data_IF_918695138349
#
_entry.id   IF_918695138349
#
_cell.length_a   1.000
_cell.length_b   1.000
_cell.length_c   1.000
_cell.angle_alpha   90.00
_cell.angle_beta   90.00
_cell.angle_gamma   90.00
#
_symmetry.space_group_name_H-M   'P 1'
#
loop_
_entity.id
_entity.type
_entity.pdbx_description
1 polymer ?
#
# COMPACT_ATOMS: atom_id res chain seq x y z
N UNK A 1 9.09 -23.80 -8.69
CA UNK A 1 8.93 -22.76 -8.32
C UNK A 1 8.17 -21.36 -8.38
N UNK A 2 7.70 -20.84 -7.80
CA UNK A 2 6.54 -19.55 -7.74
C UNK A 2 7.91 -18.52 -8.43
N UNK A 3 7.14 -17.63 -8.73
CA UNK A 3 8.14 -16.30 -9.00
C UNK A 3 7.08 -15.19 -8.70
N UNK A 4 7.87 -13.93 -8.23
CA UNK A 4 7.12 -13.04 -8.25
C UNK A 4 6.77 -12.19 -9.54
N UNK A 5 5.63 -11.96 -9.83
CA UNK A 5 4.75 -11.62 -11.07
C UNK A 5 5.42 -12.31 -12.43
N UNK A 6 6.02 -13.60 -12.58
CA UNK A 6 6.05 -14.55 -13.51
C UNK A 6 7.35 -14.27 -13.90
N UNK A 7 8.48 -13.33 -13.30
CA UNK A 7 9.54 -13.03 -13.45
C UNK A 7 10.56 -14.42 -12.59
N UNK A 8 11.45 -15.08 -14.01
CA UNK A 8 12.15 -15.94 -13.31
C UNK A 8 13.08 -16.35 -12.32
N UNK A 9 13.82 -14.77 -12.37
CA UNK A 9 14.95 -14.71 -11.83
C UNK A 9 14.35 -13.98 -10.38
N UNK A 10 13.25 -13.64 -9.56
CA UNK A 10 12.60 -13.55 -8.66
C UNK A 10 11.63 -14.43 -7.68
N UNK A 11 12.53 -16.07 -7.29
CA UNK A 11 11.88 -16.60 -6.53
C UNK A 11 11.06 -16.45 -5.59
N UNK A 12 10.08 -16.73 -4.83
CA UNK A 12 9.22 -16.47 -3.93
C UNK A 12 9.48 -17.60 -2.96
N UNK A 13 10.13 -17.33 -1.61
CA UNK A 13 9.61 -18.11 -0.67
C UNK A 13 8.39 -19.17 -0.14
N UNK A 14 9.07 -20.08 0.08
CA UNK A 14 7.78 -21.43 0.22
C UNK A 14 7.41 -20.91 1.53
N UNK A 15 6.90 -20.67 1.85
CA UNK A 15 5.89 -19.61 3.37
C UNK A 15 5.27 -20.62 3.86
N UNK A 16 5.28 -22.01 3.46
CA UNK A 16 4.36 -22.99 3.96
C UNK A 16 5.42 -23.82 4.71
N UNK A 17 7.16 -23.88 4.43
CA UNK A 17 7.87 -24.24 5.52
C UNK A 17 8.22 -23.33 6.49
N UNK A 18 8.36 -24.53 7.62
CA UNK A 18 8.73 -23.83 9.26
C UNK A 18 9.51 -23.27 8.97
N UNK A 19 11.20 -23.91 8.52
CA UNK A 19 12.54 -23.19 7.93
C UNK A 19 12.25 -21.55 7.88
N UNK A 20 11.28 -21.59 6.65
CA UNK A 20 11.05 -20.27 6.31
C UNK A 20 10.46 -19.07 6.78
N UNK A 21 8.91 -19.82 7.37
CA UNK A 21 8.56 -19.52 8.38
C UNK A 21 9.32 -18.55 9.62
N UNK A 22 10.15 -19.39 10.33
CA UNK A 22 11.05 -19.17 11.52
C UNK A 22 12.05 -18.02 11.01
N UNK A 23 13.24 -18.21 9.70
CA UNK A 23 13.43 -17.26 9.55
C UNK A 23 13.52 -16.14 9.05
N UNK A 24 12.43 -15.91 8.48
CA UNK A 24 11.83 -14.52 8.02
C UNK A 24 11.27 -14.60 9.17
N UNK A 25 10.69 -14.46 10.50
CA UNK A 25 9.79 -14.03 11.83
C UNK A 25 11.40 -14.06 12.41
N UNK A 26 12.31 -14.32 12.53
CA UNK A 26 13.97 -14.21 13.17
C UNK A 26 14.11 -12.94 12.88
N UNK A 27 14.22 -13.06 10.84
CA UNK A 27 14.63 -11.67 10.50
C UNK A 27 13.92 -10.03 11.41
N UNK A 28 12.65 -10.22 11.25
CA UNK A 28 12.21 -9.30 11.70
C UNK A 28 11.72 -8.61 12.87
N UNK A 29 12.18 -9.90 13.77
CA UNK A 29 12.35 -9.61 15.20
C UNK A 29 13.66 -9.01 15.56
N UNK A 30 14.59 -9.10 14.65
CA UNK A 30 15.97 -8.60 15.09
C UNK A 30 15.44 -7.05 14.56
N UNK A 31 15.70 -6.87 13.74
CA UNK A 31 14.83 -5.11 12.92
C UNK A 31 14.36 -4.56 14.99
N UNK A 32 13.46 -5.08 15.22
CA UNK A 32 12.10 -5.09 16.55
C UNK A 32 13.08 -4.23 17.48
N UNK A 33 14.57 -5.39 17.40
CA UNK A 33 15.46 -5.55 18.85
C UNK A 33 16.25 -3.86 18.52
N UNK A 34 16.42 -3.63 16.91
CA UNK A 34 17.46 -2.45 16.89
C UNK A 34 16.25 -0.91 17.33
N UNK A 35 14.96 -1.35 17.35
CA UNK A 35 14.30 -0.39 17.82
C UNK A 35 13.51 0.52 16.89
N UNK A 36 12.81 -0.65 15.62
CA UNK A 36 12.07 0.02 14.72
C UNK A 36 10.77 -0.44 15.23
N UNK A 37 9.73 0.90 15.19
CA UNK A 37 8.60 1.09 15.91
C UNK A 37 7.90 -0.01 14.58
N UNK A 38 7.95 -0.15 13.08
CA UNK A 38 6.77 -0.68 12.45
C UNK A 38 7.68 -1.17 11.17
N UNK A 39 7.19 -2.05 10.88
CA UNK A 39 8.16 -3.13 9.63
C UNK A 39 6.73 -2.74 8.54
N UNK A 40 7.13 -2.58 7.39
CA UNK A 40 6.43 -2.45 5.93
C UNK A 40 6.60 -3.93 5.23
N UNK A 41 5.80 -4.33 5.11
CA UNK A 41 5.77 -5.77 5.17
C UNK A 41 5.45 -5.76 3.18
N UNK A 42 6.59 -5.90 2.62
CA UNK A 42 6.52 -5.85 1.15
C UNK A 42 5.85 -6.74 0.80
N UNK A 43 4.90 -6.54 -0.35
CA UNK A 43 4.03 -7.72 -1.40
C UNK A 43 3.85 -8.75 -0.71
N UNK A 44 2.29 -7.81 0.59
CA UNK A 44 2.22 -8.81 1.88
C UNK A 44 0.93 -9.47 0.70
N UNK A 45 1.14 -9.50 -0.35
CA UNK A 45 0.04 -10.54 -1.03
C UNK A 45 0.36 -11.99 -1.48
N UNK A 46 1.49 -12.04 -1.46
CA UNK A 46 2.62 -13.13 -1.67
C UNK A 46 2.63 -14.05 -0.77
N UNK A 47 2.95 -14.22 0.71
CA UNK A 47 3.25 -15.22 1.58
C UNK A 47 1.65 -15.40 1.89
N UNK A 48 1.86 -16.64 2.13
CA UNK A 48 0.30 -17.56 2.77
C UNK A 48 -0.39 -17.05 4.18
N UNK A 49 -1.52 -16.86 4.23
CA UNK A 49 -2.38 -16.06 5.30
C UNK A 49 -2.03 -16.70 6.78
N UNK A 50 -1.74 -18.53 6.44
CA UNK A 50 -0.99 -19.20 7.73
C UNK A 50 0.26 -18.21 8.24
N UNK A 51 0.80 -18.08 7.44
CA UNK A 51 2.46 -17.60 7.46
C UNK A 51 1.99 -16.00 8.59
N UNK A 52 0.96 -15.03 7.48
CA UNK A 52 0.86 -14.10 8.18
C UNK A 52 0.64 -14.23 9.91
N UNK A 53 -0.74 -15.24 9.61
CA UNK A 53 -1.14 -15.63 11.61
C UNK A 53 0.17 -16.01 12.51
N UNK A 54 0.81 -16.83 12.26
CA UNK A 54 2.03 -17.31 12.15
C UNK A 54 3.15 -16.22 13.20
N UNK A 55 3.56 -15.28 11.68
CA UNK A 55 4.55 -14.02 12.04
C UNK A 55 3.77 -13.03 13.04
N UNK A 56 2.58 -12.74 13.13
CA UNK A 56 2.06 -11.62 13.44
C UNK A 56 2.07 -12.56 15.48
N UNK A 57 1.74 -13.35 15.53
CA UNK A 57 1.69 -14.06 16.84
C UNK A 57 2.54 -13.63 17.40
N UNK A 58 3.85 -14.57 16.21
CA UNK A 58 5.39 -14.42 17.19
C UNK A 58 5.94 -13.43 17.32
N UNK A 59 6.17 -12.14 16.55
CA UNK A 59 6.57 -10.73 16.48
C UNK A 59 5.36 -10.01 17.94
N UNK A 60 4.13 -10.05 17.97
CA UNK A 60 3.42 -9.46 19.29
C UNK A 60 3.69 -9.85 20.15
N UNK A 61 4.17 -10.82 20.67
CA UNK A 61 4.35 -11.96 21.71
C UNK A 61 5.78 -10.97 22.48
N UNK A 62 6.21 -11.19 21.45
CA UNK A 62 7.90 -10.03 21.85
C UNK A 62 7.90 -8.73 22.06
N UNK A 63 6.99 -7.69 20.65
CA UNK A 63 7.19 -6.99 20.21
C UNK A 63 5.64 -6.26 20.23
N UNK A 64 4.90 -6.18 21.28
CA UNK A 64 3.28 -5.94 21.22
C UNK A 64 3.17 -4.90 20.31
N UNK A 65 3.86 -3.27 20.84
CA UNK A 65 3.69 -2.10 20.15
C UNK A 65 4.07 -1.84 18.55
N UNK A 66 4.84 -2.77 17.98
CA UNK A 66 5.82 -2.54 16.56
C UNK A 66 4.11 -3.43 16.05
N UNK A 67 4.27 -1.84 14.98
CA UNK A 67 3.09 -2.67 13.81
C UNK A 67 3.54 -2.61 12.66
N UNK A 68 2.71 -3.89 12.23
CA UNK A 68 2.93 -4.70 10.69
C UNK A 68 2.13 -3.71 9.66
N UNK A 69 2.71 -3.30 8.85
CA UNK A 69 2.05 -2.54 7.70
C UNK A 69 2.44 -3.06 6.58
N UNK A 70 1.31 -3.89 5.65
CA UNK A 70 1.35 -4.76 4.61
C UNK A 70 1.26 -3.61 3.70
N UNK A 71 1.90 -3.77 2.59
CA UNK A 71 1.66 -3.32 0.66
C UNK A 71 0.66 -4.37 0.48
N UNK A 72 -0.06 -3.76 0.00
CA UNK A 72 -1.60 -4.95 -0.03
C UNK A 72 -2.09 -4.05 -1.54
N UNK A 73 -1.49 -4.38 -2.49
CA UNK A 73 -1.74 -4.06 -4.27
C UNK A 73 -2.61 -4.78 -4.94
N UNK A 74 -3.82 -4.38 -5.30
CA UNK A 74 -4.62 -5.32 -6.07
C UNK A 74 -4.60 -6.15 -7.32
N UNK A 75 -3.58 -5.55 -8.21
CA UNK A 75 -3.97 -5.53 -9.30
C UNK A 75 -2.77 -6.89 -10.02
N UNK A 76 -2.21 -7.73 -9.15
CA UNK A 76 -1.68 -8.70 -9.52
C UNK A 76 -1.96 -9.68 -9.07
N UNK A 77 -1.90 -10.80 -10.32
CA UNK A 77 -2.69 -12.09 -10.25
C UNK A 77 -2.78 -12.94 -9.38
N UNK A 78 -3.20 -12.52 -8.17
CA UNK A 78 -3.27 -12.98 -6.92
C UNK A 78 -4.43 -13.84 -6.19
N UNK A 79 -4.66 -15.34 -5.96
CA UNK A 79 -5.72 -15.39 -5.25
C UNK A 79 -6.28 -14.58 -4.31
N UNK A 80 -7.28 -14.75 -3.94
CA UNK A 80 -7.37 -13.91 -2.45
C UNK A 80 -7.23 -15.19 -1.60
N UNK A 81 -6.87 -14.90 -0.39
CA UNK A 81 -6.76 -15.80 1.02
C UNK A 81 -7.68 -16.43 1.42
N UNK A 82 -9.03 -15.54 1.12
CA UNK A 82 -10.19 -15.99 2.07
C UNK A 82 -11.23 -15.79 0.58
N UNK A 83 -11.33 -16.53 0.19
CA UNK A 83 -12.55 -16.14 -0.97
C UNK A 83 -13.48 -15.82 -0.91
N UNK A 84 -14.57 -16.55 -0.30
CA UNK A 84 -15.84 -15.81 0.70
C UNK A 84 -15.93 -14.59 0.86
N UNK A 85 -15.10 -14.32 1.68
CA UNK A 85 -14.81 -12.80 2.76
C UNK A 85 -14.31 -11.86 1.24
N UNK A 86 -13.30 -12.46 0.35
CA UNK A 86 -13.17 -11.47 -0.75
C UNK A 86 -14.02 -10.90 -1.51
N UNK A 87 -14.95 -11.72 -2.02
CA UNK A 87 -15.80 -12.05 -2.80
C UNK A 87 -17.25 -11.01 -2.26
N UNK A 88 -17.79 -11.27 -1.10
CA UNK A 88 -18.84 -10.33 -0.45
C UNK A 88 -17.91 -9.25 -0.23
N UNK A 89 -16.72 -8.46 -0.13
CA UNK A 89 -16.06 -7.29 0.31
C UNK A 89 -16.38 -6.78 -1.19
N UNK A 90 -15.68 -7.74 -2.49
CA UNK A 90 -15.79 -7.35 -3.77
C UNK A 90 -17.23 -6.60 -4.18
N UNK A 91 -18.17 -7.65 -3.57
CA UNK A 91 -19.51 -7.00 -4.08
C UNK A 91 -19.90 -5.71 -3.45
N UNK A 92 -19.50 -5.40 -2.43
CA UNK A 92 -19.94 -4.44 -1.47
C UNK A 92 -19.14 -3.25 -1.90
N UNK A 93 -17.53 -3.26 -2.15
CA UNK A 93 -16.34 -2.46 -1.80
C UNK A 93 -15.85 -2.59 -2.92
N UNK A 94 -14.85 -1.51 -3.88
CA UNK A 94 -14.75 -1.69 -4.96
C UNK A 94 -13.41 -3.13 -4.82
N UNK A 95 -12.56 -3.51 -5.98
CA UNK A 95 -11.74 -4.50 -5.57
C UNK A 95 -10.08 -4.16 -4.67
N UNK A 96 -9.58 -3.39 -4.70
CA UNK A 96 -8.52 -2.75 -4.24
C UNK A 96 -9.16 -2.53 -2.41
N UNK A 97 -10.28 -2.21 -2.21
CA UNK A 97 -10.53 -2.16 -0.72
C UNK A 97 -10.50 -3.62 -0.27
N UNK A 98 -11.51 -4.42 -1.38
CA UNK A 98 -11.90 -5.61 -1.08
C UNK A 98 -10.48 -6.47 -0.46
N UNK A 99 -9.74 -6.09 -1.23
CA UNK A 99 -8.53 -7.06 -1.25
C UNK A 99 -7.77 -6.49 0.50
N UNK A 100 -7.33 -5.03 0.98
CA UNK A 100 -6.49 -4.36 1.88
C UNK A 100 -7.70 -4.96 3.49
N UNK A 101 -9.01 -5.29 3.34
CA UNK A 101 -9.78 -5.84 4.15
C UNK A 101 -9.43 -7.15 4.43
N UNK A 102 -9.26 -8.13 3.28
CA UNK A 102 -8.75 -9.55 3.29
C UNK A 102 -7.61 -9.74 4.94
N UNK A 103 -6.45 -8.51 5.07
CA UNK A 103 -5.59 -8.03 6.33
C UNK A 103 -6.16 -7.53 7.64
N UNK A 104 -7.43 -7.31 7.53
CA UNK A 104 -7.55 -7.02 8.98
C UNK A 104 -7.50 -7.77 9.96
N UNK A 105 -7.35 -7.98 11.10
CA UNK A 105 -6.81 -8.81 12.29
C UNK A 105 -5.75 -9.77 11.96
N UNK A 106 -4.61 -9.77 10.76
CA UNK A 106 -3.81 -10.43 10.45
C UNK A 106 -2.82 -9.39 10.60
N UNK A 107 -2.63 -8.24 10.01
CA UNK A 107 -1.81 -7.47 10.27
C UNK A 107 -2.37 -6.05 10.76
N UNK A 108 -0.94 -4.94 11.36
CA UNK A 108 -2.12 -3.54 12.08
C UNK A 108 -2.42 -2.76 11.12
N UNK A 109 -2.23 -2.82 9.91
CA UNK A 109 -2.62 -1.86 8.82
C UNK A 109 -2.03 -2.03 7.54
N UNK A 110 -2.57 -1.21 6.31
CA UNK A 110 -1.93 -1.16 4.92
C UNK A 110 -1.22 -0.24 4.12
N UNK A 111 -0.13 -0.12 3.30
CA UNK A 111 -0.25 1.00 2.58
C UNK A 111 -1.56 1.16 1.79
N UNK A 112 -2.25 2.47 1.83
CA UNK A 112 -3.80 2.60 1.20
C UNK A 112 -3.63 3.05 -0.42
N UNK A 113 -3.74 1.62 -1.17
CA UNK A 113 -3.48 2.00 -2.24
C UNK A 113 -5.27 2.70 -2.88
N UNK A 114 -6.23 2.31 -2.14
CA UNK A 114 -7.27 2.35 -2.48
C UNK A 114 -7.78 3.90 -2.10
N UNK A 115 -7.32 5.00 -1.33
CA UNK A 115 -7.13 5.88 -0.68
C UNK A 115 -6.37 6.78 -2.00
N UNK A 116 -5.23 6.18 -2.73
CA UNK A 116 -3.94 6.84 -3.58
C UNK A 116 -5.04 6.76 -4.74
N UNK A 117 -6.02 5.21 -5.20
CA UNK A 117 -6.84 5.03 -6.22
C UNK A 117 -7.83 6.53 -6.44
N UNK A 118 -8.49 7.01 -5.18
CA UNK A 118 -9.62 7.78 -5.39
C UNK A 118 -8.82 9.43 -5.62
N UNK A 119 -7.99 9.48 -4.76
CA UNK A 119 -7.60 10.92 -5.53
C UNK A 119 -6.76 11.07 -6.75
N UNK A 120 -6.02 9.75 -7.78
CA UNK A 120 -5.63 9.87 -9.01
C UNK A 120 -7.00 9.65 -9.57
N UNK A 121 -8.27 8.99 -9.35
CA UNK A 121 -9.24 9.20 -10.19
C UNK A 121 -9.71 10.10 -10.27
N UNK A 122 -10.11 11.14 -9.24
CA UNK A 122 -10.33 12.86 -8.90
C UNK A 122 -9.84 13.74 -9.92
N UNK A 123 -8.14 13.80 -9.82
CA UNK A 123 -7.54 14.49 -10.68
C UNK A 123 -7.33 14.32 -11.78
N UNK A 124 -7.43 12.63 -12.37
CA UNK A 124 -7.77 12.25 -13.85
C UNK A 124 -8.79 12.97 -14.28
N UNK A 125 -10.07 12.80 -13.92
CA UNK A 125 -11.78 13.55 -14.31
C UNK A 125 -11.32 15.22 -14.33
N UNK A 126 -10.29 15.85 -13.49
CA UNK A 126 -10.17 16.94 -13.53
C UNK A 126 -10.98 18.16 -12.49
N UNK A 127 -11.83 17.15 -11.84
CA UNK A 127 -12.28 17.41 -10.54
C UNK A 127 -11.54 18.28 -9.67
N UNK A 128 -12.03 19.33 -8.50
CA UNK A 128 -11.68 20.00 -7.85
C UNK A 128 -11.43 19.03 -6.45
N UNK A 129 -10.11 19.48 -5.96
CA UNK A 129 -9.82 18.36 -4.95
C UNK A 129 -10.46 19.27 -3.42
N UNK A 130 -10.02 20.62 -3.62
CA UNK A 130 -10.56 21.50 -2.81
C UNK A 130 -11.78 22.28 -2.84
N UNK A 131 -12.56 22.25 -1.58
CA UNK A 131 -14.27 22.50 -1.36
C UNK A 131 -14.62 21.49 -2.59
N UNK A 132 -14.23 20.20 -2.26
CA UNK A 132 -15.09 18.86 -3.37
C UNK A 132 -15.81 18.26 -2.07
N UNK A 133 -17.08 18.36 -1.62
CA UNK A 133 -17.68 17.65 -0.82
C UNK A 133 -18.29 16.36 -1.17
N UNK A 134 -17.98 15.85 -2.34
CA UNK A 134 -18.31 14.28 -3.07
C UNK A 134 -16.85 13.70 -2.73
N UNK A 135 -16.20 14.08 -2.59
CA UNK A 135 -14.44 13.64 -2.46
C UNK A 135 -14.57 13.00 -0.97
N UNK A 136 -14.53 14.66 -0.02
CA UNK A 136 -14.57 14.28 1.62
C UNK A 136 -15.40 13.28 1.74
N UNK A 137 -16.69 13.31 1.24
CA UNK A 137 -17.48 12.08 1.93
C UNK A 137 -16.79 10.98 1.55
N UNK A 138 -16.80 10.35 0.35
CA UNK A 138 -16.18 9.43 -0.76
C UNK A 138 -15.02 8.53 0.39
N UNK A 139 -14.27 9.62 0.54
CA UNK A 139 -13.04 9.11 1.70
C UNK A 139 -13.61 9.00 2.98
N UNK A 140 -14.23 9.95 3.38
CA UNK A 140 -14.93 9.00 4.89
C UNK A 140 -15.76 7.95 4.95
N UNK A 141 -15.94 7.56 4.16
CA UNK A 141 -16.47 6.27 3.61
C UNK A 141 -15.60 5.53 3.42
N UNK A 142 -14.86 5.44 2.46
CA UNK A 142 -13.76 4.43 2.76
C UNK A 142 -13.13 3.96 4.04
N UNK A 143 -12.43 5.39 4.80
CA UNK A 143 -11.99 4.73 6.23
C UNK A 143 -13.27 3.93 7.11
N UNK A 144 -14.52 4.39 6.81
CA UNK A 144 -15.35 3.64 7.87
C UNK A 144 -15.22 2.62 7.32
N UNK A 145 -14.86 1.86 6.45
CA UNK A 145 -15.17 0.45 6.24
C UNK A 145 -14.33 -0.54 6.90
N UNK A 146 -13.14 0.08 7.59
CA UNK A 146 -12.71 -0.17 8.46
C UNK A 146 -12.29 -0.40 9.52
N UNK A 147 -12.18 -1.15 10.54
CA UNK A 147 -12.22 -1.24 12.18
C UNK A 147 -11.41 -0.16 12.50
N UNK A 148 -11.39 0.72 13.73
CA UNK A 148 -11.00 2.19 13.83
C UNK A 148 -9.64 1.75 14.24
N UNK A 149 -8.91 0.34 15.04
CA UNK A 149 -8.19 -0.44 14.86
C UNK A 149 -6.65 -0.29 14.05
N UNK A 150 -7.16 -0.46 13.04
CA UNK A 150 -6.71 -1.00 11.68
C UNK A 150 -5.88 0.48 11.08
N UNK A 151 -4.94 0.40 10.79
CA UNK A 151 -4.13 1.16 10.36
C UNK A 151 -4.00 1.46 9.08
N UNK A 152 -4.71 2.70 8.24
CA UNK A 152 -4.59 2.69 6.68
C UNK A 152 -3.39 4.21 7.06
N UNK A 153 -2.26 3.85 5.98
CA UNK A 153 -1.09 4.28 5.83
C UNK A 153 -1.39 5.05 4.78
N UNK A 154 -1.79 6.87 4.82
CA UNK A 154 -2.09 7.28 3.14
C UNK A 154 -1.07 7.60 2.80
N UNK A 155 -1.15 7.59 1.40
CA UNK A 155 -0.28 8.68 0.50
C UNK A 155 -0.41 8.68 -1.14
N UNK A 156 0.11 9.64 -1.95
CA UNK A 156 -0.07 10.29 -2.98
C UNK A 156 0.47 9.33 -4.35
N UNK A 157 1.69 9.00 -3.82
CA UNK A 157 2.65 8.75 -4.88
C UNK A 157 3.80 7.83 -4.36
N UNK A 158 4.32 6.44 -4.86
CA UNK A 158 5.58 5.76 -3.96
C UNK A 158 6.45 5.45 -5.34
N UNK A 159 7.55 4.33 -5.64
CA UNK A 159 8.35 4.09 -6.14
C UNK A 159 7.69 3.13 -7.13
N UNK A 160 6.76 2.72 -7.23
CA UNK A 160 6.04 1.80 -7.81
C UNK A 160 5.31 2.12 -8.68
N UNK A 161 4.62 3.18 -8.37
CA UNK A 161 3.54 4.57 -8.96
C UNK A 161 4.01 5.50 -9.82
N UNK A 162 3.27 5.87 -10.81
CA UNK A 162 3.44 6.87 -11.39
C UNK A 162 3.47 8.27 -10.45
N UNK A 163 4.23 9.39 -10.22
CA UNK A 163 4.62 10.51 -9.69
C UNK A 163 3.18 11.29 -9.41
N UNK A 164 2.51 11.51 -8.30
CA UNK A 164 1.32 12.44 -8.30
C UNK A 164 1.07 13.76 -9.13
N UNK A 165 2.33 14.64 -9.14
CA UNK A 165 2.31 15.77 -10.15
C UNK A 165 2.05 14.94 -11.71
N UNK A 166 2.30 13.54 -12.07
CA UNK A 166 2.14 13.00 -13.44
C UNK A 166 0.38 13.20 -13.33
N UNK A 167 -0.07 12.19 -12.50
CA UNK A 167 -1.46 12.46 -12.72
C UNK A 167 -2.28 13.34 -12.56
N UNK A 168 -1.46 14.65 -11.96
CA UNK A 168 -1.89 15.82 -11.58
C UNK A 168 -1.66 16.52 -13.37
N UNK A 169 -1.74 15.89 -14.29
CA UNK A 169 -1.05 16.53 -14.88
C UNK A 169 0.00 17.74 -15.29
N UNK A 170 0.90 17.51 -14.08
CA UNK A 170 1.54 18.57 -14.07
C UNK A 170 1.25 19.62 -13.14
N UNK A 171 0.09 20.18 -13.07
CA UNK A 171 -0.61 21.11 -12.24
C UNK A 171 0.08 20.53 -10.91
N UNK A 172 0.72 21.63 -10.45
CA UNK A 172 1.49 21.96 -9.51
C UNK A 172 0.46 22.24 -8.11
N UNK A 173 -1.11 23.08 -8.53
CA UNK A 173 -1.68 23.61 -7.58
C UNK A 173 -2.38 22.69 -7.10
N UNK A 174 -2.73 21.49 -8.05
CA UNK A 174 -3.56 20.71 -7.68
C UNK A 174 -2.51 19.21 -6.92
N UNK A 175 -1.33 19.10 -7.02
CA UNK A 175 -0.60 18.87 -6.62
C UNK A 175 -0.79 19.06 -4.96
N UNK A 176 -0.51 20.65 -4.59
CA UNK A 176 -0.45 20.77 -3.23
C UNK A 176 -1.62 20.58 -3.05
N UNK A 177 -2.81 20.88 -3.60
CA UNK A 177 -4.15 21.03 -2.74
C UNK A 177 -4.24 19.29 -2.27
N UNK A 178 -3.98 18.80 -3.11
CA UNK A 178 -4.09 16.90 -3.00
C UNK A 178 -2.94 16.84 -1.66
N UNK A 179 -2.00 17.54 -1.04
CA UNK A 179 -1.20 17.48 -0.19
C UNK A 179 -1.84 17.87 1.06
N UNK A 180 -2.69 18.87 1.24
CA UNK A 180 -3.60 19.71 2.23
C UNK A 180 -4.57 19.06 2.28
N UNK A 181 -5.35 18.40 1.35
CA UNK A 181 -6.43 17.78 1.41
C UNK A 181 -5.86 16.23 2.49
N UNK A 182 -4.83 15.61 1.80
CA UNK A 182 -4.05 14.19 2.59
C UNK A 182 -3.51 14.57 4.78
N UNK A 183 -3.07 16.05 4.15
CA UNK A 183 -2.92 16.24 6.04
C UNK A 183 -4.29 16.56 6.58
N UNK A 184 -5.01 16.89 6.33
CA UNK A 184 -6.40 17.23 7.05
C UNK A 184 -6.94 15.72 7.92
N UNK A 185 -6.58 14.87 7.38
CA UNK A 185 -6.66 12.83 7.50
C UNK A 185 -5.90 13.01 9.13
N UNK A 186 -7.06 12.59 10.33
CA UNK A 186 -5.85 11.67 11.19
C UNK A 186 -5.58 10.35 11.04
N UNK A 187 -4.47 10.49 9.94
CA UNK A 187 -4.01 9.19 9.51
C UNK A 187 -2.28 9.04 9.33
N UNK A 188 -1.51 8.12 9.22
CA UNK A 188 -0.17 7.57 9.05
C UNK A 188 -0.04 8.16 7.54
N UNK A 189 0.44 9.72 7.29
CA UNK A 189 0.96 9.56 6.25
C UNK A 189 2.14 9.84 5.40
N UNK A 190 2.59 9.39 4.50
CA UNK A 190 3.56 9.10 4.15
C UNK A 190 3.79 9.52 2.52
N UNK A 191 5.03 10.54 2.52
CA UNK A 191 5.39 11.20 1.59
C UNK A 191 6.61 10.40 1.00
N UNK A 192 6.35 10.20 -0.55
CA UNK A 192 7.58 9.98 -0.94
C UNK A 192 8.77 10.70 -1.67
N UNK A 193 9.87 10.99 -0.92
CA UNK A 193 10.93 11.41 -1.61
C UNK A 193 10.62 12.36 -2.48
N UNK A 194 11.20 13.59 -3.05
CA UNK A 194 10.47 14.60 -4.18
C UNK A 194 9.24 14.75 -4.69
N UNK A 195 8.22 14.12 -3.94
CA UNK A 195 6.73 14.87 -4.09
C UNK A 195 6.57 16.16 -3.59
N UNK A 196 7.22 16.67 -2.21
CA UNK A 196 7.81 17.81 -1.75
C UNK A 196 8.62 18.75 -2.83
N UNK A 197 9.31 18.11 -3.50
CA UNK A 197 10.17 19.45 -4.68
C UNK A 197 9.17 19.22 -6.00
N UNK A 198 8.13 18.81 -5.96
CA UNK A 198 7.30 18.28 -7.60
C UNK A 198 8.07 17.51 -8.52
N UNK A 199 8.33 16.35 -8.21
CA UNK A 199 9.07 15.34 -9.05
C UNK A 199 7.79 15.02 -10.01
N UNK A 200 8.61 14.70 -10.94
CA UNK A 200 7.27 14.49 -12.52
C UNK A 200 7.89 13.01 -13.12
N UNK A 201 7.81 12.01 -13.79
CA UNK A 201 8.14 11.55 -15.00
C UNK A 201 7.30 12.36 -16.08
N UNK A 202 8.40 11.77 -17.09
CA UNK A 202 7.83 12.30 -18.45
C UNK A 202 7.27 11.67 -18.97
N UNK A 203 6.97 10.20 -18.59
CA UNK A 203 6.35 9.38 -19.26
C UNK A 203 5.64 8.36 -18.32
N UNK A 204 4.69 7.59 -18.21
CA UNK A 204 3.63 6.47 -17.46
C UNK A 204 4.81 5.49 -17.28
N UNK A 205 5.07 5.08 -16.25
CA UNK A 205 6.27 3.74 -15.76
C UNK A 205 5.23 2.41 -16.22
N UNK A 206 3.99 2.59 -16.81
CA UNK A 206 2.81 1.63 -17.33
C UNK A 206 3.04 1.97 -18.44
N UNK A 207 3.99 2.04 -19.22
CA UNK A 207 3.80 2.05 -20.91
C UNK A 207 4.58 0.83 -21.19
N UNK A 208 4.76 -0.20 -21.01
CA UNK A 208 5.39 -1.70 -20.91
C UNK A 208 7.35 -1.42 -21.22
N UNK A 209 7.45 -0.37 -21.17
CA UNK A 209 8.80 0.20 -21.67
C UNK A 209 9.26 -1.14 -20.11
N UNK A 210 10.48 -1.82 -20.58
CA UNK A 210 11.60 -2.18 -19.45
C UNK A 210 12.44 -1.01 -18.84
N UNK A 211 11.93 -1.51 -17.19
CA UNK A 211 12.47 -0.72 -15.95
C UNK A 211 11.77 1.05 -15.89
N UNK A 212 10.92 1.09 -16.58
CA UNK A 212 9.93 1.93 -16.04
C UNK A 212 10.13 2.89 -15.21
N UNK A 213 9.95 1.65 -14.08
CA UNK A 213 9.73 2.38 -12.57
C UNK A 213 11.36 3.36 -12.21
N UNK A 214 12.08 3.28 -12.99
CA UNK A 214 12.88 3.93 -12.10
C UNK A 214 12.88 5.36 -12.78
N UNK A 215 12.17 5.84 -13.59
CA UNK A 215 11.26 7.04 -13.97
C UNK A 215 11.20 7.81 -12.54
N UNK A 216 10.41 7.29 -11.91
CA UNK A 216 9.96 7.95 -10.66
C UNK A 216 11.17 7.87 -9.33
N UNK A 217 12.06 6.76 -9.33
CA UNK A 217 12.95 7.01 -8.44
C UNK A 217 14.30 8.21 -8.64
N UNK A 218 14.06 8.77 -9.09
CA UNK A 218 15.21 9.88 -9.26
C UNK A 218 15.94 10.32 -7.92
N UNK A 219 17.30 10.95 -8.10
CA UNK A 219 17.85 11.36 -7.32
C UNK A 219 17.70 12.70 -6.97
N UNK A 220 17.80 12.87 -5.62
CA UNK A 220 18.00 14.21 -5.37
C UNK A 220 18.96 14.99 -5.42
N UNK A 221 18.96 16.16 -6.61
CA UNK A 221 20.27 17.15 -6.95
C UNK A 221 20.20 18.25 -5.31
#
# INVERSE_FOLDING_TARGET
YKCFANIKDLPMFNTKNKEVQNYLTQRAADLCDMGFDAIRLDHATGPCYVFWNYFRKSIKRKFPKVRLIGEVWGNLDFKPHNYIRYYINKWRFNAQEARQLEYVGVLDGVLDFAYQQILCETVNKKEAITNNPNLKEKVKLHFAHYPTEFQLWIFLDNHDLNRFLYECGKDKMLLQESIEFSKQWNRPWLMFYGTEKEFTNKKSIFDGTPYADERVRMCLK
#
